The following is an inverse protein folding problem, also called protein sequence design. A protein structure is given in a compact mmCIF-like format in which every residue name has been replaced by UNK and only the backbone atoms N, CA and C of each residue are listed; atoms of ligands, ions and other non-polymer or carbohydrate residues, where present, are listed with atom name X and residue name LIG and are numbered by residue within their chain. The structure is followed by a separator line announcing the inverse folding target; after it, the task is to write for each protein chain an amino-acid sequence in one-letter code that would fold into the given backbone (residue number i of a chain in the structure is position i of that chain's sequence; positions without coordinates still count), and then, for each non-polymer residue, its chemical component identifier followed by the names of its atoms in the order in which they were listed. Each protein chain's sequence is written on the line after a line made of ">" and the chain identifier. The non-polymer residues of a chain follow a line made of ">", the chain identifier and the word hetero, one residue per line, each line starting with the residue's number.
data_IF_203633763374
#
_entry.id   IF_203633763374
#
_cell.length_a   1.000
_cell.length_b   1.000
_cell.length_c   1.000
_cell.angle_alpha   90.00
_cell.angle_beta   90.00
_cell.angle_gamma   90.00
#
_symmetry.space_group_name_H-M   'P 1'
#
loop_
_entity.id
_entity.type
_entity.pdbx_description
1 polymer ?
#
# COMPACT_ATOMS: atom_id res chain seq x y z
N UNK A 1 6.28 13.63 15.71
CA UNK A 1 5.68 12.85 13.91
C UNK A 1 6.50 11.83 14.14
N UNK A 2 5.76 10.71 14.83
CA UNK A 2 6.32 9.46 15.12
C UNK A 2 6.06 8.77 13.63
N UNK A 3 7.26 8.72 12.66
CA UNK A 3 7.49 7.77 11.56
C UNK A 3 7.45 6.96 11.83
N UNK A 4 6.95 5.66 12.03
CA UNK A 4 7.16 4.58 12.09
C UNK A 4 7.72 3.39 10.95
N UNK A 5 8.72 3.39 10.96
CA UNK A 5 10.17 2.65 9.49
C UNK A 5 9.60 1.21 10.12
N UNK A 6 9.50 0.33 9.12
CA UNK A 6 9.68 -0.96 9.34
C UNK A 6 10.60 -1.17 8.13
N UNK A 7 11.66 -1.66 8.67
CA UNK A 7 12.39 -2.26 7.61
C UNK A 7 12.64 -3.58 7.43
N UNK A 8 11.63 -4.05 6.69
CA UNK A 8 11.36 -5.36 6.26
C UNK A 8 12.34 -5.93 5.86
N UNK A 9 13.71 -6.08 5.66
CA UNK A 9 14.77 -6.81 5.35
C UNK A 9 14.20 -8.01 4.64
N UNK A 10 13.28 -8.23 3.79
CA UNK A 10 12.88 -9.78 3.48
C UNK A 10 13.61 -9.62 2.13
N UNK A 11 15.70 -9.75 2.32
CA UNK A 11 16.14 -10.47 1.36
C UNK A 11 15.78 -11.87 1.04
N UNK A 12 16.66 -12.36 0.06
CA UNK A 12 16.02 -13.48 -0.48
C UNK A 12 16.92 -14.27 0.25
N UNK A 13 16.98 -14.83 1.35
CA UNK A 13 18.14 -15.97 1.41
C UNK A 13 16.26 -17.09 2.23
N UNK A 14 16.45 -17.93 0.55
CA UNK A 14 15.81 -18.84 1.24
C UNK A 14 14.04 -18.95 0.47
N UNK A 15 13.41 -19.82 0.06
CA UNK A 15 12.16 -19.72 -0.78
C UNK A 15 10.83 -19.57 0.72
N UNK A 16 11.13 -18.72 1.21
CA UNK A 16 10.50 -18.38 2.31
C UNK A 16 8.93 -17.25 1.54
N UNK A 17 7.74 -17.93 1.26
CA UNK A 17 6.97 -16.96 1.27
C UNK A 17 6.53 -16.61 2.44
N UNK A 18 6.27 -14.93 2.44
CA UNK A 18 5.48 -13.95 3.45
C UNK A 18 4.21 -14.51 3.29
N UNK A 19 3.42 -15.17 4.15
CA UNK A 19 1.94 -15.59 4.35
C UNK A 19 1.18 -14.34 4.94
N UNK A 20 1.99 -14.02 6.62
CA UNK A 20 1.08 -12.92 6.65
C UNK A 20 1.75 -12.38 7.60
N UNK A 21 1.92 -10.68 7.60
CA UNK A 21 2.50 -9.91 8.79
C UNK A 21 1.66 -8.91 9.36
N UNK A 22 2.07 -9.10 10.85
CA UNK A 22 1.44 -8.58 11.84
C UNK A 22 2.09 -7.41 12.66
N UNK A 23 1.69 -6.25 12.53
CA UNK A 23 2.15 -4.84 13.19
C UNK A 23 1.21 -4.74 14.68
N UNK A 24 1.94 -4.89 15.74
CA UNK A 24 1.47 -4.53 16.82
C UNK A 24 1.79 -3.29 17.29
N UNK A 25 0.80 -2.26 17.87
CA UNK A 25 0.86 -0.96 18.20
C UNK A 25 0.85 -0.54 19.42
N UNK A 26 1.78 -0.95 20.35
CA UNK A 26 2.06 -0.70 22.14
C UNK A 26 2.20 0.57 22.29
N UNK A 27 1.41 1.09 21.98
CA UNK A 27 1.19 2.66 22.66
C UNK A 27 0.28 2.53 23.78
N UNK A 28 0.62 2.65 25.00
CA UNK A 28 -0.76 2.99 26.19
C UNK A 28 -1.57 4.18 26.20
N UNK A 29 -0.35 5.44 25.58
CA UNK A 29 -0.57 6.76 25.98
C UNK A 29 -1.25 7.51 24.71
N UNK A 30 -0.93 7.03 23.62
CA UNK A 30 -0.80 6.85 22.19
C UNK A 30 -2.49 7.46 21.89
N UNK A 31 -3.10 8.35 21.67
CA UNK A 31 -4.44 8.85 20.99
C UNK A 31 -3.90 8.79 19.72
N UNK A 32 -4.51 7.77 19.14
CA UNK A 32 -3.89 7.68 17.00
C UNK A 32 -5.28 7.76 16.24
N UNK A 33 -4.92 8.96 15.55
CA UNK A 33 -5.77 9.17 14.73
C UNK A 33 -6.07 8.54 13.12
N UNK A 34 -6.68 7.17 13.08
CA UNK A 34 -6.33 6.41 11.83
C UNK A 34 -6.14 7.20 11.02
N UNK A 35 -6.83 8.00 10.60
CA UNK A 35 -7.49 8.86 9.29
C UNK A 35 -6.59 9.76 8.62
N UNK A 36 -5.21 9.82 9.48
CA UNK A 36 -3.91 10.65 9.02
C UNK A 36 -2.97 9.44 9.24
N UNK A 37 -2.86 8.31 9.75
CA UNK A 37 -2.38 7.20 9.09
C UNK A 37 -2.07 6.38 7.63
N UNK A 38 -0.79 6.03 7.37
CA UNK A 38 -1.05 5.18 6.55
C UNK A 38 0.11 4.20 6.48
N UNK A 39 0.02 3.04 5.55
CA UNK A 39 1.18 2.33 5.52
C UNK A 39 2.48 2.59 4.45
N UNK A 40 3.88 2.90 4.73
CA UNK A 40 5.20 2.80 4.17
C UNK A 40 5.53 1.53 3.87
N UNK A 41 5.72 1.54 2.58
CA UNK A 41 6.07 0.11 2.00
C UNK A 41 7.43 0.44 0.85
N UNK A 42 8.52 -0.72 1.10
CA UNK A 42 9.84 -0.19 0.33
C UNK A 42 9.96 -1.85 -0.07
N UNK A 43 10.49 -1.84 -1.20
CA UNK A 43 10.41 -3.27 -1.96
C UNK A 43 11.51 -2.71 -2.91
N UNK A 44 11.72 -4.24 -3.93
CA UNK A 44 12.68 -4.86 -4.47
C UNK A 44 12.44 -6.03 -5.47
N UNK A 45 11.63 -5.52 -6.80
CA UNK A 45 11.34 -6.12 -7.55
C UNK A 45 12.56 -7.27 -7.89
N UNK A 46 12.24 -8.90 -7.56
CA UNK A 46 13.45 -10.12 -7.98
C UNK A 46 13.23 -10.49 -9.40
N UNK A 47 13.20 -10.10 -10.59
CA UNK A 47 13.50 -10.32 -11.92
C UNK A 47 14.09 -11.29 -12.05
N UNK A 48 13.30 -12.95 -12.64
CA UNK A 48 14.08 -13.77 -12.44
C UNK A 48 15.05 -13.82 -14.11
N UNK A 49 16.31 -14.41 -14.15
CA UNK A 49 17.26 -14.34 -15.16
C UNK A 49 16.29 -14.88 -16.15
N UNK A 50 15.25 -15.69 -16.76
CA UNK A 50 14.89 -16.00 -17.29
C UNK A 50 13.85 -15.45 -18.56
N UNK A 51 13.87 -14.16 -17.71
CA UNK A 51 12.79 -12.85 -18.18
C UNK A 51 13.49 -11.88 -18.57
N UNK A 52 14.58 -11.65 -18.31
CA UNK A 52 15.34 -10.82 -18.86
C UNK A 52 16.34 -10.38 -20.21
N UNK A 53 15.68 -11.17 -21.02
CA UNK A 53 15.95 -11.47 -22.67
C UNK A 53 14.67 -10.67 -23.24
N UNK A 54 13.89 -10.42 -22.22
CA UNK A 54 13.00 -8.88 -23.09
C UNK A 54 13.16 -8.19 -21.99
N UNK A 55 13.86 -7.31 -22.57
CA UNK A 55 13.68 -5.10 -21.94
C UNK A 55 12.31 -4.45 -21.77
N UNK A 56 11.59 -6.09 -21.15
CA UNK A 56 10.35 -5.44 -20.83
C UNK A 56 10.40 -4.15 -19.98
N UNK A 57 10.08 -2.60 -20.15
CA UNK A 57 9.57 -2.05 -19.19
C UNK A 57 8.33 -2.18 -18.16
N UNK A 58 8.79 -2.75 -16.89
CA UNK A 58 7.70 -3.03 -15.92
C UNK A 58 6.69 -1.86 -15.20
N UNK A 59 5.87 -1.74 -15.74
CA UNK A 59 4.80 -0.65 -15.00
C UNK A 59 3.69 -1.42 -14.11
N UNK A 60 3.37 -0.39 -13.69
CA UNK A 60 2.22 -0.67 -12.43
C UNK A 60 1.20 -0.35 -12.60
N UNK A 61 0.69 -1.51 -12.58
CA UNK A 61 -0.90 -0.81 -12.23
C UNK A 61 -1.23 -0.17 -11.42
N UNK A 62 -2.19 0.50 -11.16
CA UNK A 62 -3.00 1.57 -10.47
C UNK A 62 -2.97 1.08 -8.80
N UNK A 63 -3.00 1.70 -7.63
CA UNK A 63 -3.12 1.40 -6.75
C UNK A 63 -2.22 -0.05 -6.19
N UNK A 64 -0.72 0.03 -7.34
CA UNK A 64 -0.05 -0.86 -6.86
C UNK A 64 0.11 -1.97 -5.42
N UNK A 65 0.39 -0.54 -4.51
CA UNK A 65 0.39 -0.81 -3.56
C UNK A 65 -0.42 -1.78 -2.08
N UNK A 66 -1.85 -1.35 -2.89
CA UNK A 66 -2.66 -2.42 -2.02
C UNK A 66 -2.75 -3.78 -2.17
N UNK A 67 -2.48 -4.09 -3.86
CA UNK A 67 -2.38 -5.38 -4.69
C UNK A 67 -1.29 -6.07 -3.58
N UNK A 68 -0.50 -5.97 -2.91
CA UNK A 68 0.45 -6.76 -2.61
C UNK A 68 -0.50 -7.23 -1.48
N UNK A 69 -1.21 -6.93 -1.16
CA UNK A 69 -2.01 -7.56 -0.02
C UNK A 69 -3.66 -8.59 -0.63
N UNK A 70 -3.41 -9.69 -0.18
CA UNK A 70 -4.56 -10.59 -0.30
C UNK A 70 -5.99 -10.39 0.78
N UNK A 71 -5.63 -10.04 1.93
CA UNK A 71 -6.50 -9.90 2.92
C UNK A 71 -5.79 -8.77 3.98
N UNK A 72 -6.06 -7.66 4.56
CA UNK A 72 -5.85 -6.64 5.64
C UNK A 72 -6.87 -6.72 6.52
N UNK A 73 -6.61 -6.97 8.12
CA UNK A 73 -7.08 -6.67 9.39
C UNK A 73 -6.64 -5.45 10.16
N UNK A 74 -7.99 -4.83 10.37
CA UNK A 74 -7.26 -4.15 11.56
C UNK A 74 -8.11 -4.65 12.99
N UNK A 75 -7.14 -4.58 13.98
CA UNK A 75 -7.22 -4.70 15.24
C UNK A 75 -7.29 -3.97 16.47
N UNK A 76 -8.28 -3.53 17.26
CA UNK A 76 -7.85 -2.92 18.11
C UNK A 76 -7.47 -3.43 20.11
N UNK A 77 -6.88 -3.63 20.45
CA UNK A 77 -7.50 -4.37 21.80
C UNK A 77 -7.60 -5.80 21.16
N UNK A 78 -7.68 -6.60 20.35
CA UNK A 78 -7.67 -7.99 20.19
C UNK A 78 -8.87 -7.92 19.15
N UNK A 79 -10.26 -6.89 19.54
CA UNK A 79 -11.19 -6.87 18.33
C UNK A 79 -11.29 -6.45 17.04
N UNK A 80 -11.80 -7.27 16.05
CA UNK A 80 -11.82 -6.66 14.78
C UNK A 80 -12.67 -5.63 14.99
N UNK A 81 -11.74 -4.32 14.20
CA UNK A 81 -12.66 -3.25 13.93
C UNK A 81 -13.04 -3.69 12.26
N UNK A 82 -12.29 -3.84 11.16
CA UNK A 82 -12.72 -4.02 10.18
C UNK A 82 -11.44 -5.00 9.24
N UNK A 83 -11.76 -5.52 8.45
CA UNK A 83 -11.17 -6.79 7.74
C UNK A 83 -11.70 -6.61 6.23
N UNK A 84 -10.93 -6.72 5.36
CA UNK A 84 -10.90 -6.62 3.83
C UNK A 84 -10.69 -7.33 3.08
N UNK A 85 -10.57 -8.31 2.23
CA UNK A 85 -10.36 -9.42 1.37
C UNK A 85 -10.43 -8.29 0.04
N UNK A 86 -9.11 -9.00 -0.41
CA UNK A 86 -9.06 -8.01 -1.91
C UNK A 86 -8.62 -6.42 -1.57
N UNK A 87 -8.15 -5.81 -1.02
CA UNK A 87 -7.75 -4.35 -0.63
C UNK A 87 -7.43 -3.37 -2.02
N UNK A 88 -6.49 -4.02 -2.62
CA UNK A 88 -5.92 -3.86 -3.76
C UNK A 88 -7.48 -3.42 -5.20
N UNK A 89 -8.19 -4.44 -4.72
CA UNK A 89 -9.68 -4.19 -6.00
C UNK A 89 -10.57 -3.34 -5.41
N UNK A 90 -10.83 -3.37 -4.15
CA UNK A 90 -12.06 -2.77 -3.16
C UNK A 90 -11.55 -1.29 -3.56
N UNK A 91 -10.08 -0.81 -2.98
CA UNK A 91 -10.03 0.62 -2.62
C UNK A 91 -9.80 0.94 -3.83
N UNK A 92 -9.18 0.43 -4.81
CA UNK A 92 -9.77 1.01 -6.20
C UNK A 92 -10.86 1.62 -7.18
N UNK A 93 -11.75 0.26 -6.50
CA UNK A 93 -13.37 0.58 -6.69
C UNK A 93 -13.77 2.22 -6.67
N UNK A 94 -13.61 2.32 -4.68
CA UNK A 94 -13.84 3.27 -4.24
C UNK A 94 -13.30 4.49 -4.57
N UNK A 95 -11.72 4.55 -5.31
CA UNK A 95 -11.25 5.89 -5.35
C UNK A 95 -11.50 5.85 -6.59
N UNK A 96 -11.90 5.14 -7.67
CA UNK A 96 -12.76 5.51 -8.98
C UNK A 96 -14.68 6.30 -8.96
N UNK A 97 -14.84 5.48 -8.08
CA UNK A 97 -16.36 6.28 -7.43
C UNK A 97 -16.44 7.77 -6.67
N UNK A 98 -15.17 8.00 -5.93
CA UNK A 98 -15.24 8.82 -4.82
C UNK A 98 -14.49 10.00 -5.36
N UNK A 99 -13.35 10.03 -5.89
CA UNK A 99 -12.24 11.03 -6.17
C UNK A 99 -12.30 11.80 -7.09
N UNK A 100 -12.24 12.75 -7.30
CA UNK A 100 -12.18 14.04 -8.80
C UNK A 100 -11.06 13.49 -9.23
N UNK A 101 -10.69 13.61 -10.51
CA UNK A 101 -9.32 13.84 -11.17
C UNK A 101 -8.12 14.72 -10.36
N UNK A 102 -8.68 15.90 -9.95
CA UNK A 102 -7.48 16.59 -9.01
C UNK A 102 -7.20 16.06 -7.91
N UNK A 103 -7.91 15.08 -7.16
CA UNK A 103 -7.63 14.45 -5.75
C UNK A 103 -6.72 13.11 -6.42
N UNK A 104 -6.58 12.76 -7.34
CA UNK A 104 -5.83 11.55 -7.65
C UNK A 104 -4.49 11.83 -8.06
N UNK A 105 -3.85 13.29 -7.50
CA UNK A 105 -2.91 13.82 -7.88
C UNK A 105 -2.04 13.56 -6.60
N UNK A 106 -3.48 13.11 -5.38
CA UNK A 106 -2.85 13.09 -3.88
C UNK A 106 -2.00 11.43 -3.64
N UNK A 107 -2.67 11.00 -4.46
CA UNK A 107 -2.50 9.14 -4.52
C UNK A 107 -1.11 9.08 -5.61
N UNK A 108 -0.42 9.82 -6.10
CA UNK A 108 0.58 9.43 -6.43
C UNK A 108 1.76 8.33 -5.47
N UNK A 109 2.02 8.93 -4.09
CA UNK A 109 2.33 8.07 -3.34
C UNK A 109 1.96 6.55 -3.02
N UNK A 110 1.27 6.29 -3.46
CA UNK A 110 0.05 4.99 -3.90
C UNK A 110 0.25 4.14 -4.99
N UNK A 111 1.33 5.10 -5.94
CA UNK A 111 1.02 4.31 -7.22
C UNK A 111 0.21 4.64 -8.07
N UNK A 112 -1.01 5.72 -8.12
CA UNK A 112 -1.66 6.21 -8.66
C UNK A 112 -1.19 7.34 -9.86
N UNK A 113 -1.68 7.33 -11.14
CA UNK A 113 -1.15 8.03 -12.37
C UNK A 113 -2.92 8.35 -12.71
N UNK A 114 -2.56 9.84 -12.65
CA UNK A 114 -4.14 10.40 -13.51
C UNK A 114 -4.29 10.44 -14.48
N UNK A 115 -3.09 10.18 -15.88
CA UNK A 115 -3.42 10.13 -17.28
C UNK A 115 -3.83 8.77 -17.83
N UNK A 116 -3.74 8.18 -16.74
CA UNK A 116 -4.47 6.65 -16.87
C UNK A 116 -4.28 5.86 -18.69
N UNK A 117 -2.99 6.33 -18.96
CA UNK A 117 -2.70 5.68 -20.03
C UNK A 117 -1.60 4.70 -20.14
N UNK A 118 -1.12 4.44 -20.79
CA UNK A 118 -0.52 3.40 -21.36
C UNK A 118 1.15 3.22 -20.89
N UNK A 119 1.23 4.34 -20.47
CA UNK A 119 2.29 4.38 -19.22
C UNK A 119 2.22 4.84 -17.71
N UNK A 120 1.53 4.65 -17.43
CA UNK A 120 1.03 4.37 -16.30
C UNK A 120 2.10 3.81 -15.32
N UNK A 121 2.33 5.12 -14.32
CA UNK A 121 3.64 4.83 -13.35
C UNK A 121 4.72 4.12 -13.58
N UNK A 122 5.29 4.07 -15.11
CA UNK A 122 6.31 4.18 -15.41
C UNK A 122 7.80 4.51 -14.71
N UNK A 123 7.73 5.43 -13.71
CA UNK A 123 8.31 6.10 -13.00
C UNK A 123 8.62 6.13 -11.63
N UNK A 124 7.40 5.05 -11.00
CA UNK A 124 7.39 4.78 -9.83
C UNK A 124 8.27 3.57 -9.18
N UNK A 125 8.65 3.17 -10.26
CA UNK A 125 10.12 1.88 -9.70
C UNK A 125 11.55 2.87 -10.21
N UNK A 126 12.52 2.54 -9.58
CA UNK A 126 13.18 2.72 -10.42
C UNK A 126 14.64 1.48 -10.00
N UNK A 127 15.53 1.10 -10.60
CA UNK A 127 16.48 0.10 -10.51
C UNK A 127 15.99 -1.21 -9.92
N UNK A 128 15.01 -1.06 -10.47
CA UNK A 128 13.67 -2.48 -9.59
C UNK A 128 13.75 -2.06 -7.96
N UNK A 129 13.56 -0.91 -7.75
CA UNK A 129 13.20 -1.12 -6.52
C UNK A 129 12.29 0.42 -6.69
N UNK A 130 11.16 0.12 -5.66
CA UNK A 130 10.15 0.93 -5.29
C UNK A 130 9.62 1.52 -4.05
N UNK A 131 9.35 2.70 -3.51
CA UNK A 131 8.74 2.90 -2.53
C UNK A 131 7.21 3.73 -2.14
N UNK A 132 6.66 3.24 -1.43
CA UNK A 132 5.34 4.43 -1.37
C UNK A 132 4.10 4.30 -0.32
N UNK A 133 3.63 5.01 0.06
CA UNK A 133 2.57 5.00 0.93
C UNK A 133 1.01 4.98 1.14
N UNK A 134 0.33 4.14 1.69
CA UNK A 134 -0.89 4.07 1.37
C UNK A 134 -1.74 4.40 2.75
N UNK A 135 -2.66 5.18 2.48
CA UNK A 135 -3.31 5.64 3.66
C UNK A 135 -4.17 4.82 4.58
N UNK A 136 -4.34 4.65 5.36
CA UNK A 136 -5.42 3.82 5.97
C UNK A 136 -6.88 4.18 5.88
N UNK A 137 -7.36 5.02 5.74
CA UNK A 137 -8.73 5.92 4.96
C UNK A 137 -8.83 5.30 3.54
N UNK A 138 -7.70 4.96 3.29
CA UNK A 138 -8.08 4.45 1.40
C UNK A 138 -8.50 2.79 1.51
N UNK A 139 -7.70 2.46 2.40
CA UNK A 139 -8.09 0.87 2.75
C UNK A 139 -9.41 0.43 3.55
N UNK A 140 -9.30 1.38 4.63
CA UNK A 140 -9.89 1.11 5.63
C UNK A 140 -11.19 1.96 5.92
N UNK A 141 -12.57 1.75 5.75
CA UNK A 141 -13.97 2.96 5.49
C UNK A 141 -14.05 3.51 7.01
N UNK A 142 -13.68 2.63 8.28
CA UNK A 142 -13.73 3.47 9.35
C UNK A 142 -13.17 4.50 9.34
N UNK A 143 -11.39 4.42 9.01
CA UNK A 143 -10.87 5.15 9.43
C UNK A 143 -11.14 6.63 8.70
N UNK A 144 -11.85 6.51 7.68
CA UNK A 144 -12.59 7.67 6.53
C UNK A 144 -13.28 8.83 8.05
N UNK A 145 -14.16 7.95 8.63
CA UNK A 145 -14.78 8.37 9.54
C UNK A 145 -14.60 8.82 10.77
N UNK A 146 -13.38 8.38 11.34
CA UNK A 146 -13.02 8.49 12.61
C UNK A 146 -11.66 9.89 12.23
N UNK A 147 -12.36 11.06 12.50
CA UNK A 147 -11.46 12.72 12.49
C UNK A 147 -11.22 13.37 13.71
N UNK A 148 -11.83 12.47 14.90
CA UNK A 148 -11.36 13.49 16.29
C UNK A 148 -10.74 12.60 17.10
N UNK A 149 -10.04 12.59 17.90
CA UNK A 149 -9.38 12.28 19.33
C UNK A 149 -10.47 12.30 20.48
#
# INVERSE_FOLDING_TARGET
>A
MDEMYLDVAGGYEGDYIITQIQIFIQNMDAYTLPCERYLYIECKLNILADITDEKGEFNFTNNRLAFLFSEIRYEINGVEIQKLKSPGVSSSLKDFCSHTPSEFNNLQNAAWDVDMDASENKHFMLNNKFAGCISLKHLFGFCEDYQKI
#
